data_IF_085439399175
#
_entry.id   IF_085439399175
#
_cell.length_a   1.000
_cell.length_b   1.000
_cell.length_c   1.000
_cell.angle_alpha   90.00
_cell.angle_beta   90.00
_cell.angle_gamma   90.00
#
_symmetry.space_group_name_H-M   'P 1'
#
loop_
_entity.id
_entity.type
_entity.pdbx_description
1 polymer ?
#
# COMPACT_ATOMS: atom_id res chain seq x y z
N UNK A 1 22.11 47.52 24.39
CA UNK A 1 21.60 46.71 24.94
C UNK A 1 20.71 46.18 24.74
N UNK A 2 20.10 45.05 24.06
CA UNK A 2 19.29 44.43 24.41
C UNK A 2 17.68 44.72 23.10
N UNK A 3 17.58 43.58 21.77
CA UNK A 3 16.49 43.41 21.48
C UNK A 3 15.88 42.43 22.24
N UNK A 4 14.51 42.27 21.49
CA UNK A 4 13.89 40.77 21.99
C UNK A 4 12.78 40.28 21.37
N UNK A 5 13.16 39.65 20.47
CA UNK A 5 12.47 38.22 19.71
C UNK A 5 11.46 37.52 19.89
N UNK A 6 10.98 37.78 18.57
CA UNK A 6 9.54 37.45 18.35
C UNK A 6 9.27 36.29 17.41
N UNK A 7 10.97 36.21 16.93
CA UNK A 7 10.61 34.78 15.50
C UNK A 7 10.92 33.71 16.13
N UNK A 8 11.15 33.31 17.15
CA UNK A 8 11.37 31.96 17.52
C UNK A 8 10.49 30.98 17.81
N UNK A 9 8.97 31.86 18.42
CA UNK A 9 7.99 30.93 18.22
C UNK A 9 7.11 30.57 17.43
N UNK A 10 7.02 31.18 16.44
CA UNK A 10 6.68 30.50 14.83
C UNK A 10 7.21 28.90 14.47
N UNK A 11 7.92 29.41 14.50
CA UNK A 11 9.29 28.45 13.47
C UNK A 11 9.14 27.15 14.51
N UNK A 12 9.32 27.47 16.05
CA UNK A 12 9.00 25.93 16.65
C UNK A 12 7.54 25.36 16.57
N UNK A 13 6.66 26.15 16.61
CA UNK A 13 4.95 25.40 16.48
C UNK A 13 4.92 24.72 14.79
N UNK A 14 5.79 25.23 13.47
CA UNK A 14 5.66 24.98 12.80
C UNK A 14 6.13 23.51 12.36
N UNK A 15 7.66 23.75 12.92
CA UNK A 15 8.36 22.55 13.47
C UNK A 15 8.00 21.17 13.85
N UNK A 16 7.19 21.92 15.16
CA UNK A 16 6.46 20.77 15.91
C UNK A 16 5.32 19.92 15.22
N UNK A 17 4.66 20.83 14.42
CA UNK A 17 3.17 20.40 13.32
C UNK A 17 3.72 19.45 11.99
N UNK A 18 5.39 19.96 12.02
CA UNK A 18 5.58 18.74 10.81
C UNK A 18 6.15 17.60 11.26
N UNK A 19 7.10 17.81 12.73
CA UNK A 19 7.88 16.53 13.34
C UNK A 19 6.17 15.59 13.66
N UNK A 20 5.19 15.81 14.34
CA UNK A 20 3.98 15.19 14.36
C UNK A 20 3.15 14.70 13.00
N UNK A 21 3.35 15.30 11.73
CA UNK A 21 3.01 15.00 10.50
C UNK A 21 3.73 13.51 10.41
N UNK A 22 5.04 13.74 10.23
CA UNK A 22 5.93 12.79 9.53
C UNK A 22 5.58 11.27 10.81
N UNK A 23 5.76 11.72 11.86
CA UNK A 23 5.50 10.70 12.96
C UNK A 23 3.83 10.07 12.45
N UNK A 24 2.94 10.76 12.42
CA UNK A 24 1.60 10.26 12.28
C UNK A 24 1.64 9.34 10.75
N UNK A 25 2.77 9.48 9.96
CA UNK A 25 2.94 8.81 8.79
C UNK A 25 3.70 7.32 8.59
N UNK A 26 4.58 7.61 10.22
CA UNK A 26 5.49 6.49 10.37
C UNK A 26 4.49 5.58 11.56
N UNK A 27 3.93 6.11 12.16
CA UNK A 27 2.72 5.69 13.29
C UNK A 27 1.87 4.81 12.47
N UNK A 28 1.55 5.46 10.85
CA UNK A 28 0.14 4.66 9.77
C UNK A 28 0.92 3.33 9.46
N UNK A 29 2.53 2.93 9.29
CA UNK A 29 3.54 2.16 9.40
C UNK A 29 3.30 1.07 10.07
N UNK A 30 3.02 1.81 11.60
CA UNK A 30 3.27 0.48 12.86
C UNK A 30 2.01 -0.19 13.00
N UNK A 31 0.56 0.93 13.09
CA UNK A 31 0.07 0.14 13.14
C UNK A 31 -1.23 -0.90 12.38
N UNK A 32 -0.54 -0.86 10.76
CA UNK A 32 -0.94 -1.95 10.10
C UNK A 32 -0.65 -3.48 9.89
N UNK A 33 0.70 -3.57 10.26
CA UNK A 33 1.91 -4.67 10.16
C UNK A 33 1.06 -5.30 11.87
N UNK A 34 0.36 -5.23 12.52
CA UNK A 34 0.81 -6.46 14.11
C UNK A 34 -0.78 -7.23 13.96
N UNK A 35 -1.95 -6.71 13.21
CA UNK A 35 -2.92 -7.07 13.28
C UNK A 35 -3.79 -8.43 12.24
N UNK A 36 -2.88 -7.77 10.92
CA UNK A 36 -2.82 -9.06 9.96
C UNK A 36 -2.23 -10.22 10.14
N UNK A 37 -1.40 -10.52 10.31
CA UNK A 37 -0.80 -12.27 10.64
C UNK A 37 -1.51 -13.63 10.99
N UNK A 38 -2.26 -12.99 11.88
CA UNK A 38 -3.34 -14.13 12.70
C UNK A 38 -4.53 -14.91 11.77
N UNK A 39 -4.74 -14.10 10.30
CA UNK A 39 -5.46 -14.29 9.84
C UNK A 39 -5.34 -15.44 8.34
N UNK A 40 -4.11 -15.82 8.48
CA UNK A 40 -3.80 -16.77 7.44
C UNK A 40 -3.33 -18.06 7.55
N UNK A 41 -4.75 -18.37 8.70
CA UNK A 41 -4.75 -20.12 8.56
C UNK A 41 -6.12 -20.86 8.55
N UNK A 42 -6.18 -21.73 7.77
CA UNK A 42 -7.47 -22.69 7.60
C UNK A 42 -8.61 -21.54 6.59
N UNK A 43 -8.31 -22.18 5.07
CA UNK A 43 -9.95 -22.41 5.06
C UNK A 43 -9.36 -23.33 3.79
N UNK A 44 -9.68 -24.81 3.65
CA UNK A 44 -9.28 -26.29 2.97
C UNK A 44 -10.15 -26.32 1.59
N UNK A 45 -9.87 -27.26 1.02
CA UNK A 45 -9.96 -27.66 -0.68
C UNK A 45 -11.58 -28.25 -0.54
N UNK A 46 -12.41 -27.09 -1.46
CA UNK A 46 -13.43 -28.42 -1.86
C UNK A 46 -14.43 -27.46 -2.87
N UNK A 47 -14.34 -27.78 -4.16
CA UNK A 47 -15.92 -27.31 -4.94
C UNK A 47 -15.25 -27.62 -6.14
N UNK A 48 -15.65 -28.73 -6.89
CA UNK A 48 -15.89 -29.10 -8.61
C UNK A 48 -16.34 -27.68 -9.05
N UNK A 49 -15.54 -27.87 -10.83
CA UNK A 49 -16.22 -26.76 -11.95
C UNK A 49 -15.68 -28.10 -12.93
N UNK A 50 -16.89 -28.64 -13.47
CA UNK A 50 -16.82 -29.50 -14.45
C UNK A 50 -16.44 -28.54 -16.23
N UNK A 51 -15.09 -28.92 -16.40
CA UNK A 51 -14.55 -28.49 -17.85
C UNK A 51 -13.73 -29.57 -18.57
N UNK A 52 -14.66 -29.86 -19.95
CA UNK A 52 -14.11 -30.72 -20.61
C UNK A 52 -12.38 -30.16 -20.85
N UNK A 53 -11.81 -30.65 -20.77
CA UNK A 53 -9.82 -30.50 -21.04
C UNK A 53 -10.24 -31.19 -22.27
N UNK A 54 -10.15 -30.24 -23.39
CA UNK A 54 -9.26 -30.56 -25.01
C UNK A 54 -7.79 -30.79 -24.60
N UNK A 55 -7.34 -32.42 -25.29
CA UNK A 55 -5.99 -33.17 -24.97
C UNK A 55 -5.01 -32.32 -25.92
N UNK A 56 -4.67 -31.36 -25.13
CA UNK A 56 -3.10 -30.59 -25.66
C UNK A 56 -2.70 -29.91 -24.82
N UNK A 57 -1.85 -30.08 -24.06
CA UNK A 57 -0.95 -29.24 -23.18
C UNK A 57 -1.38 -29.95 -21.82
N UNK A 58 -1.61 -30.88 -21.14
CA UNK A 58 -2.13 -31.27 -19.61
C UNK A 58 -0.99 -30.47 -18.91
N UNK A 59 -1.06 -28.85 -18.59
CA UNK A 59 0.06 -28.17 -17.15
C UNK A 59 -0.46 -29.13 -16.37
N UNK A 60 0.42 -29.60 -15.57
CA UNK A 60 0.49 -30.76 -14.62
C UNK A 60 0.15 -29.81 -13.24
N UNK A 61 -1.01 -30.04 -12.95
CA UNK A 61 -1.86 -29.46 -11.70
C UNK A 61 -0.78 -29.48 -10.12
N UNK A 62 -0.45 -30.49 -10.14
CA UNK A 62 0.38 -30.81 -9.08
C UNK A 62 1.93 -29.99 -9.02
N UNK A 63 2.16 -29.78 -10.08
CA UNK A 63 3.14 -29.14 -10.29
C UNK A 63 3.46 -27.67 -10.15
N UNK A 64 2.38 -27.48 -10.70
CA UNK A 64 1.01 -25.76 -10.54
C UNK A 64 1.55 -25.58 -8.83
N UNK A 65 0.84 -26.33 -8.26
CA UNK A 65 0.68 -26.46 -6.81
C UNK A 65 1.63 -26.06 -5.77
N UNK A 66 3.09 -27.39 -6.75
CA UNK A 66 4.08 -26.95 -6.11
C UNK A 66 5.12 -26.07 -5.69
N UNK A 67 4.71 -25.13 -7.57
CA UNK A 67 5.30 -23.97 -7.53
C UNK A 67 4.83 -23.19 -6.48
N UNK A 68 3.82 -22.78 -6.89
CA UNK A 68 2.42 -21.73 -5.83
C UNK A 68 3.46 -21.87 -3.99
N UNK A 69 3.10 -23.40 -3.83
CA UNK A 69 3.63 -23.03 -2.42
C UNK A 69 5.25 -22.95 -1.88
N UNK A 70 6.20 -23.47 -3.21
CA UNK A 70 7.26 -23.10 -3.34
C UNK A 70 7.82 -21.68 -3.50
N UNK A 71 7.11 -20.89 -4.14
CA UNK A 71 7.29 -19.38 -4.16
C UNK A 71 6.38 -18.35 -3.06
N UNK A 72 5.71 -19.02 -2.46
CA UNK A 72 4.79 -18.05 -1.23
C UNK A 72 5.75 -18.64 -0.03
N UNK A 73 6.39 -19.62 0.07
CA UNK A 73 7.68 -19.90 1.06
C UNK A 73 8.72 -19.29 1.31
N UNK A 74 8.90 -18.76 -0.17
CA UNK A 74 9.99 -17.90 -0.50
C UNK A 74 9.92 -16.65 0.30
N UNK A 75 8.73 -16.21 -0.51
CA UNK A 75 8.31 -15.06 -0.08
C UNK A 75 7.98 -14.76 1.43
N UNK A 76 7.50 -15.17 2.01
CA UNK A 76 7.25 -15.75 3.46
C UNK A 76 8.56 -15.15 3.81
N UNK A 77 9.99 -15.84 3.75
CA UNK A 77 10.73 -15.80 4.28
C UNK A 77 11.53 -14.08 3.90
N UNK A 78 11.62 -14.21 2.24
CA UNK A 78 11.51 -12.71 2.07
C UNK A 78 11.78 -11.57 2.98
N UNK A 79 10.07 -11.40 3.57
CA UNK A 79 9.32 -10.54 4.08
C UNK A 79 9.78 -10.80 5.75
N UNK A 80 10.09 -11.90 6.31
CA UNK A 80 10.34 -12.15 7.04
C UNK A 80 11.87 -11.43 7.59
N UNK A 81 12.98 -11.76 6.81
CA UNK A 81 14.09 -11.50 6.61
C UNK A 81 14.05 -9.49 6.42
N UNK A 82 13.09 -8.77 6.10
CA UNK A 82 12.73 -7.81 5.79
C UNK A 82 12.57 -7.20 7.14
N UNK A 83 11.60 -7.60 7.95
CA UNK A 83 11.17 -7.54 9.15
C UNK A 83 11.97 -7.63 10.83
N UNK A 84 12.95 -8.24 9.94
CA UNK A 84 14.02 -8.84 10.93
C UNK A 84 14.94 -7.11 10.48
N UNK A 85 15.25 -6.88 9.50
CA UNK A 85 16.49 -6.01 9.24
C UNK A 85 16.13 -4.69 8.65
N UNK A 86 15.25 -4.29 8.83
CA UNK A 86 14.65 -3.27 8.06
C UNK A 86 15.22 -2.20 9.43
N UNK A 87 15.91 -0.97 9.12
CA UNK A 87 15.40 0.36 9.61
C UNK A 87 15.24 1.63 9.22
N UNK A 88 14.27 1.78 9.69
CA UNK A 88 13.16 3.01 8.43
C UNK A 88 13.84 3.99 8.92
N UNK A 89 14.95 4.40 9.68
CA UNK A 89 15.59 5.80 9.90
C UNK A 89 17.00 5.53 8.80
N UNK A 90 17.33 4.68 7.97
CA UNK A 90 18.04 4.33 7.44
C UNK A 90 17.85 4.43 5.95
N UNK A 91 18.03 5.30 4.53
CA UNK A 91 18.17 5.22 3.31
C UNK A 91 18.38 4.16 2.80
N UNK A 92 19.36 3.51 3.05
CA UNK A 92 20.16 2.25 2.56
C UNK A 92 19.79 1.09 3.04
N UNK A 93 19.16 0.93 4.11
CA UNK A 93 18.14 -0.04 4.98
C UNK A 93 16.71 -0.13 3.84
N UNK A 94 16.14 0.61 3.69
CA UNK A 94 14.94 0.95 3.21
C UNK A 94 15.29 0.30 1.16
N UNK A 95 16.16 1.14 0.72
CA UNK A 95 16.79 0.67 -0.75
C UNK A 95 17.00 -0.90 -1.07
N UNK A 96 17.36 -1.52 0.58
CA UNK A 96 17.72 -3.35 0.25
C UNK A 96 16.43 -3.40 0.34
N UNK A 97 15.96 -3.45 1.40
CA UNK A 97 14.58 -4.17 1.45
C UNK A 97 13.41 -3.92 0.51
N UNK A 98 13.56 -2.82 0.21
CA UNK A 98 12.55 -2.55 -1.60
C UNK A 98 12.97 -3.51 -2.54
N UNK A 99 14.49 -4.06 -2.63
CA UNK A 99 15.07 -4.97 -3.56
C UNK A 99 14.84 -6.19 -3.17
N UNK A 100 14.86 -6.68 -2.13
CA UNK A 100 14.02 -8.17 -1.81
C UNK A 100 12.27 -7.82 -1.75
N UNK A 101 11.81 -6.89 -1.61
CA UNK A 101 10.30 -7.46 -2.08
C UNK A 101 10.05 -7.32 -3.32
N UNK A 102 10.74 -6.51 -4.19
CA UNK A 102 10.66 -6.94 -5.81
C UNK A 102 10.98 -8.31 -6.02
N UNK A 103 11.99 -9.46 -5.37
CA UNK A 103 12.37 -10.40 -5.60
C UNK A 103 10.71 -10.95 -5.49
N UNK A 104 10.54 -10.49 -3.83
CA UNK A 104 9.09 -11.31 -3.57
C UNK A 104 8.25 -10.91 -4.76
N UNK A 105 8.04 -10.13 -5.18
CA UNK A 105 7.11 -9.88 -6.35
C UNK A 105 7.45 -9.96 -7.54
N UNK A 106 8.65 -10.52 -8.44
CA UNK A 106 8.43 -11.66 -8.95
C UNK A 106 7.77 -13.25 -8.93
N UNK A 107 8.23 -13.35 -7.91
CA UNK A 107 7.90 -14.89 -7.48
C UNK A 107 6.65 -15.15 -7.30
N UNK A 108 5.71 -14.03 -6.89
CA UNK A 108 4.10 -13.85 -6.95
C UNK A 108 3.27 -13.69 -8.38
N UNK A 109 4.19 -12.85 -9.51
CA UNK A 109 3.97 -12.83 -10.42
C UNK A 109 3.85 -14.29 -11.38
N UNK A 110 4.87 -14.88 -11.12
CA UNK A 110 4.92 -16.13 -11.65
C UNK A 110 4.08 -17.18 -11.09
N UNK A 111 3.53 -16.97 -9.82
CA UNK A 111 2.23 -17.95 -8.87
C UNK A 111 0.68 -17.18 -9.76
N UNK A 112 0.78 -15.98 -9.67
CA UNK A 112 -0.32 -15.47 -10.79
C UNK A 112 -0.65 -16.06 -11.80
N UNK A 113 0.61 -16.12 -12.77
CA UNK A 113 0.89 -16.51 -14.27
C UNK A 113 0.25 -17.76 -14.51
N UNK A 114 0.69 -18.61 -13.14
CA UNK A 114 0.14 -19.92 -13.77
C UNK A 114 -1.03 -20.43 -12.92
N UNK A 115 -1.82 -19.50 -12.02
CA UNK A 115 -3.09 -19.75 -11.91
C UNK A 115 -3.91 -18.28 -11.32
N UNK A 116 -4.13 -17.76 -12.54
CA UNK A 116 -4.66 -16.10 -13.05
C UNK A 116 -5.92 -16.10 -12.38
N UNK A 117 -6.90 -17.41 -11.96
CA UNK A 117 -8.15 -17.59 -11.27
C UNK A 117 -7.72 -17.19 -9.48
N UNK A 118 -6.45 -17.87 -9.18
CA UNK A 118 -6.63 -18.18 -7.65
C UNK A 118 -6.46 -16.71 -6.84
N UNK A 119 -7.30 -16.61 -5.84
CA UNK A 119 -7.35 -14.83 -4.94
C UNK A 119 -6.04 -15.00 -4.40
N UNK A 120 -5.25 -16.18 -3.99
CA UNK A 120 -4.49 -16.35 -2.80
C UNK A 120 -2.99 -15.48 -3.53
N UNK A 121 -2.64 -16.23 -4.32
CA UNK A 121 -1.36 -15.22 -5.19
C UNK A 121 -1.51 -13.65 -5.47
N UNK A 122 -2.68 -13.51 -5.47
CA UNK A 122 -2.75 -12.18 -5.67
C UNK A 122 -2.97 -11.56 -4.90
N UNK A 123 -3.86 -11.83 -3.45
CA UNK A 123 -3.55 -11.03 -2.72
C UNK A 123 -2.42 -11.12 -1.81
N UNK A 124 -1.51 -11.80 -2.03
CA UNK A 124 -0.18 -11.68 -1.30
C UNK A 124 0.91 -10.76 -2.70
N UNK A 125 0.35 -11.29 -3.57
CA UNK A 125 1.28 -9.99 -4.73
C UNK A 125 0.87 -8.39 -4.11
N UNK A 126 -0.59 -8.35 -3.65
CA UNK A 126 -0.95 -7.26 -3.68
C UNK A 126 -0.36 -6.19 -2.56
N UNK A 127 0.30 -7.32 -1.67
CA UNK A 127 0.99 -6.89 -0.58
C UNK A 127 2.13 -6.64 -0.50
N UNK A 128 2.96 -7.66 -1.01
CA UNK A 128 4.14 -7.30 -1.55
C UNK A 128 4.27 -6.19 -2.56
N UNK A 129 3.44 -5.49 -3.69
CA UNK A 129 3.96 -4.13 -4.20
C UNK A 129 3.11 -3.16 -3.35
N UNK A 130 2.51 -3.51 -2.41
CA UNK A 130 2.19 -2.22 -1.69
C UNK A 130 3.28 -1.80 -0.71
N UNK A 131 3.81 -2.82 -0.14
CA UNK A 131 5.22 -2.60 0.50
C UNK A 131 6.16 -2.16 -0.03
N UNK A 132 6.59 -2.32 -1.72
CA UNK A 132 7.67 -1.98 -2.58
C UNK A 132 7.15 -0.55 -2.73
N UNK A 133 5.82 0.04 -2.73
CA UNK A 133 5.05 1.63 -3.01
C UNK A 133 5.63 1.98 -1.52
N UNK A 134 4.97 1.47 -0.36
CA UNK A 134 5.29 1.98 0.83
C UNK A 134 6.43 2.31 1.17
N UNK A 135 7.37 1.83 0.87
CA UNK A 135 9.11 2.26 0.59
C UNK A 135 9.56 3.50 0.39
N UNK A 136 9.06 3.20 -1.18
CA UNK A 136 9.48 4.45 -2.07
C UNK A 136 8.56 5.69 -1.04
N UNK A 137 7.64 5.90 -0.60
CA UNK A 137 7.04 6.64 -0.43
C UNK A 137 7.60 6.98 1.09
N UNK A 138 8.64 6.47 1.56
CA UNK A 138 9.19 6.91 2.94
C UNK A 138 10.51 7.61 2.26
N UNK A 139 11.13 6.67 1.03
CA UNK A 139 11.94 7.65 0.33
C UNK A 139 11.76 9.02 -0.19
N UNK A 140 10.52 9.55 -0.65
CA UNK A 140 10.21 10.47 -1.30
C UNK A 140 9.97 11.90 0.08
N UNK A 141 9.14 11.21 1.35
CA UNK A 141 9.06 11.73 2.18
C UNK A 141 10.44 12.28 3.10
N UNK A 142 11.69 11.37 2.88
CA UNK A 142 13.08 12.11 3.07
C UNK A 142 13.32 13.22 2.25
N UNK A 143 13.72 12.86 1.07
CA UNK A 143 14.25 13.61 0.21
C UNK A 143 13.34 15.19 -0.07
N UNK A 144 11.82 15.06 0.33
CA UNK A 144 10.67 16.03 0.46
C UNK A 144 11.15 16.85 1.80
N UNK A 145 11.52 16.09 2.52
CA UNK A 145 11.64 16.77 3.58
C UNK A 145 13.25 18.11 4.15
N UNK A 146 14.22 17.31 2.88
CA UNK A 146 15.32 18.02 2.70
C UNK A 146 15.29 19.20 1.63
N UNK A 147 14.46 18.84 0.62
CA UNK A 147 13.59 19.67 -0.33
C UNK A 147 13.11 21.28 -0.21
N UNK A 148 11.49 20.56 0.69
CA UNK A 148 10.94 21.69 1.07
C UNK A 148 11.39 22.94 1.52
N UNK A 149 12.44 22.86 2.88
CA UNK A 149 13.13 24.15 3.52
C UNK A 149 13.67 25.07 2.38
N UNK A 150 14.68 24.61 1.66
CA UNK A 150 15.25 25.31 0.99
C UNK A 150 14.19 25.85 -0.07
N UNK A 151 13.29 25.01 -0.45
CA UNK A 151 12.31 25.79 -1.72
C UNK A 151 11.51 27.00 -0.86
N UNK A 152 11.19 27.15 0.15
CA UNK A 152 10.60 27.96 1.02
C UNK A 152 11.45 29.09 1.11
N UNK A 153 12.73 28.59 1.18
CA UNK A 153 13.69 29.86 1.71
C UNK A 153 13.98 30.22 0.11
N UNK A 154 13.84 30.10 -1.40
CA UNK A 154 14.08 30.51 -2.19
C UNK A 154 15.12 30.19 -2.74
N UNK A 155 16.09 29.11 -2.01
CA UNK A 155 17.33 28.47 -2.66
C UNK A 155 16.58 27.04 -3.55
N UNK A 156 17.36 26.90 -4.07
CA UNK A 156 17.15 26.00 -4.88
C UNK A 156 18.09 24.43 -4.53
N UNK A 157 16.87 23.05 -4.44
CA UNK A 157 18.00 22.32 -3.62
C UNK A 157 18.86 21.67 -4.93
N UNK A 158 19.44 20.95 -4.50
CA UNK A 158 20.78 20.21 -5.21
C UNK A 158 19.88 19.19 -6.03
N UNK A 159 20.56 19.37 -7.46
CA UNK A 159 20.04 18.68 -8.48
C UNK A 159 20.22 16.63 -8.11
N UNK A 160 20.93 15.87 -7.69
CA UNK A 160 20.72 15.03 -7.08
C UNK A 160 19.77 14.65 -5.96
N UNK A 161 19.28 16.02 -4.73
CA UNK A 161 18.55 15.82 -3.97
C UNK A 161 16.82 15.64 -5.10
N UNK A 162 16.66 16.61 -6.01
CA UNK A 162 15.46 16.95 -6.50
C UNK A 162 15.63 15.07 -7.47
N UNK A 163 16.45 14.38 -7.91
CA UNK A 163 16.33 13.75 -8.84
C UNK A 163 15.89 12.54 -7.82
N UNK A 164 16.47 12.19 -6.41
CA UNK A 164 15.75 11.50 -5.38
C UNK A 164 14.54 11.33 -5.24
N UNK A 165 13.78 12.43 -5.02
CA UNK A 165 12.72 12.83 -4.90
C UNK A 165 11.87 12.59 -5.88
N UNK A 166 12.36 13.30 -7.15
CA UNK A 166 11.15 12.82 -8.55
C UNK A 166 11.35 11.47 -8.38
N UNK A 167 12.61 10.29 -8.61
CA UNK A 167 12.58 8.82 -8.74
C UNK A 167 11.29 8.13 -7.55
N UNK A 168 11.94 8.72 -6.10
CA UNK A 168 11.21 7.91 -5.29
C UNK A 168 9.59 8.35 -6.02
N UNK A 169 9.07 9.45 -5.87
CA UNK A 169 7.63 9.38 -6.46
C UNK A 169 7.47 8.89 -7.70
N UNK A 170 7.49 8.73 -8.34
CA UNK A 170 7.38 7.84 -9.89
C UNK A 170 7.63 6.63 -9.80
N UNK A 171 8.74 5.90 -8.83
CA UNK A 171 8.33 4.58 -9.17
C UNK A 171 7.45 4.28 -7.65
N UNK A 172 7.09 5.20 -6.49
CA UNK A 172 5.58 4.93 -5.73
C UNK A 172 4.93 4.44 -6.40
N UNK A 173 4.16 5.65 -7.35
CA UNK A 173 2.91 5.69 -7.94
C UNK A 173 3.13 4.24 -9.12
N UNK A 174 4.38 4.14 -9.48
CA UNK A 174 3.84 3.08 -10.32
C UNK A 174 3.74 1.92 -9.47
N UNK A 175 4.04 1.30 -8.35
CA UNK A 175 4.04 -0.12 -7.62
C UNK A 175 2.43 0.31 -6.98
N UNK A 176 1.99 1.66 -6.46
CA UNK A 176 0.39 1.25 -6.05
C UNK A 176 -0.18 1.70 -7.10
N UNK A 177 -0.06 1.77 -8.84
CA UNK A 177 -1.09 1.26 -9.79
C UNK A 177 -0.45 -0.29 -9.87
N UNK A 178 0.23 -0.64 -9.47
CA UNK A 178 -0.02 -2.05 -9.78
C UNK A 178 -0.21 -2.95 -8.48
N UNK A 179 -0.79 -2.74 -7.06
CA UNK A 179 -1.29 -3.00 -6.38
C UNK A 179 -2.54 -2.71 -6.67
N UNK A 180 -3.18 -1.27 -7.07
CA UNK A 180 -4.47 -1.02 -6.99
C UNK A 180 -4.94 -2.40 -7.66
N UNK A 181 -4.75 -2.08 -8.87
CA UNK A 181 -4.81 -3.12 -10.20
C UNK A 181 -5.20 -4.93 -9.22
N UNK A 182 -4.15 -5.48 -8.83
CA UNK A 182 -4.23 -6.20 -7.81
C UNK A 182 -5.79 -6.24 -7.24
N UNK A 183 -5.84 -5.12 -6.34
CA UNK A 183 -6.86 -5.50 -5.65
C UNK A 183 -8.59 -4.86 -6.07
N UNK A 184 -8.51 -4.17 -7.08
CA UNK A 184 -9.70 -4.04 -7.77
C UNK A 184 -9.73 -5.40 -8.72
N UNK A 185 -9.13 -6.40 -9.29
CA UNK A 185 -9.30 -7.09 -9.60
C UNK A 185 -10.05 -8.41 -8.48
N UNK A 186 -9.24 -8.40 -7.24
CA UNK A 186 -9.45 -9.20 -6.16
C UNK A 186 -11.48 -9.14 -5.67
N UNK A 187 -11.49 -7.40 -5.67
CA UNK A 187 -12.60 -7.14 -5.10
C UNK A 187 -13.65 -6.80 -6.67
N UNK A 188 -13.58 -7.19 -7.60
CA UNK A 188 -14.22 -7.07 -8.96
C UNK A 188 -14.31 -9.05 -9.62
N UNK A 189 -13.78 -9.98 -8.88
CA UNK A 189 -13.58 -11.14 -9.44
C UNK A 189 -14.17 -11.78 -8.34
N UNK A 190 -14.08 -11.81 -6.92
CA UNK A 190 -14.13 -12.61 -6.14
C UNK A 190 -15.70 -12.55 -5.68
N UNK A 191 -16.16 -13.55 -5.05
CA UNK A 191 -17.45 -13.15 -4.47
C UNK A 191 -17.93 -12.61 -2.94
N UNK A 192 -18.72 -11.74 -2.53
CA UNK A 192 -18.75 -11.08 -1.10
C UNK A 192 -18.08 -11.91 -0.25
N UNK A 193 -18.17 -12.96 0.44
CA UNK A 193 -17.88 -14.10 1.25
C UNK A 193 -16.45 -14.30 1.69
N UNK A 194 -15.43 -13.79 0.42
CA UNK A 194 -14.35 -14.33 0.19
C UNK A 194 -13.49 -12.05 0.21
N UNK A 195 -14.16 -11.57 0.48
CA UNK A 195 -13.86 -9.72 0.50
C UNK A 195 -14.32 -9.34 2.03
N UNK A 196 -13.63 -8.73 2.13
CA UNK A 196 -13.57 -8.38 3.54
C UNK A 196 -13.41 -6.60 3.38
N UNK A 197 -13.95 -5.64 4.70
CA UNK A 197 -13.43 -4.59 4.80
C UNK A 197 -12.31 -4.16 4.89
N UNK A 198 -11.26 -4.82 5.30
CA UNK A 198 -9.84 -4.26 5.13
C UNK A 198 -9.47 -4.20 3.97
N UNK A 199 -9.83 -4.74 3.05
CA UNK A 199 -9.27 -4.72 1.34
C UNK A 199 -9.78 -3.96 0.53
N UNK A 200 -11.33 -2.63 1.14
CA UNK A 200 -11.82 -1.93 0.72
C UNK A 200 -11.13 -0.25 1.25
N UNK A 201 -10.65 -0.54 2.37
CA UNK A 201 -9.97 0.30 2.79
C UNK A 201 -8.26 0.51 2.27
N UNK A 202 -7.44 -0.57 2.73
CA UNK A 202 -6.30 -0.93 1.56
C UNK A 202 -6.65 -0.23 -0.04
N UNK A 203 -7.34 -0.32 -0.56
CA UNK A 203 -7.83 -0.02 -1.53
C UNK A 203 -8.49 1.93 -1.82
N UNK A 204 -8.63 2.02 -1.25
CA UNK A 204 -9.12 3.24 -0.80
C UNK A 204 -7.91 4.27 -0.13
N UNK A 205 -7.18 4.07 0.39
CA UNK A 205 -6.17 4.21 0.64
C UNK A 205 -4.99 4.73 -0.46
N UNK A 206 -4.77 3.65 -1.42
CA UNK A 206 -3.72 3.53 -2.27
C UNK A 206 -4.75 4.49 -3.60
N UNK A 207 -5.68 4.72 -3.58
CA UNK A 207 -6.23 5.68 -4.87
C UNK A 207 -6.32 7.36 -4.04
N UNK A 208 -5.98 7.67 -2.60
CA UNK A 208 -5.73 8.38 -1.83
C UNK A 208 -4.42 9.17 -1.89
N UNK A 209 -3.40 8.08 -2.17
CA UNK A 209 -1.77 8.27 -2.33
C UNK A 209 -1.86 8.78 -3.71
N UNK A 210 -2.77 8.15 -4.63
CA UNK A 210 -2.71 8.30 -6.05
C UNK A 210 -3.30 9.88 -6.13
N UNK A 211 -3.76 10.23 -5.88
CA UNK A 211 -4.64 11.66 -5.80
C UNK A 211 -6.28 11.41 -6.65
N UNK A 212 -6.64 10.38 -6.31
CA UNK A 212 -7.66 9.49 -7.08
C UNK A 212 -9.26 9.54 -6.43
N UNK A 213 -9.56 10.99 -5.51
CA UNK A 213 -10.40 11.21 -4.49
C UNK A 213 -12.07 10.90 -4.43
N UNK A 214 -11.93 10.90 -6.23
CA UNK A 214 -13.57 9.92 -6.69
C UNK A 214 -13.36 8.98 -6.34
N UNK A 215 -12.44 7.63 -7.16
CA UNK A 215 -12.10 6.01 -6.46
C UNK A 215 -11.99 5.72 -5.42
N UNK A 216 -11.38 6.94 -4.25
CA UNK A 216 -11.21 6.25 -3.07
C UNK A 216 -12.29 6.60 -2.71
N UNK A 217 -13.40 7.41 -2.54
CA UNK A 217 -14.20 7.73 -2.23
C UNK A 217 -15.65 6.85 -2.63
N UNK A 218 -15.77 6.32 -4.13
CA UNK A 218 -16.74 5.06 -4.67
C UNK A 218 -15.88 3.86 -4.04
N UNK A 219 -14.99 3.10 -3.91
CA UNK A 219 -14.53 2.62 -2.44
C UNK A 219 -15.63 2.69 -1.08
N UNK A 220 -15.38 3.46 -0.85
CA UNK A 220 -16.01 3.29 0.74
C UNK A 220 -17.12 3.15 0.35
N UNK A 221 -18.20 3.92 -0.79
CA UNK A 221 -19.44 3.71 -0.83
C UNK A 221 -20.02 2.09 -1.03
N UNK A 222 -19.31 1.71 -1.56
CA UNK A 222 -19.30 -0.03 -2.37
C UNK A 222 -19.41 -0.65 -0.98
N UNK A 223 -17.86 -0.12 0.25
CA UNK A 223 -17.81 -1.12 1.55
C UNK A 223 -18.69 -1.21 2.16
N UNK A 224 -19.43 0.37 2.49
CA UNK A 224 -21.17 0.19 3.04
C UNK A 224 -22.09 -0.58 2.29
N UNK A 225 -22.15 -0.29 1.15
CA UNK A 225 -23.62 -1.19 0.79
C UNK A 225 -23.27 -2.55 0.80
N UNK A 226 -21.60 -3.09 0.56
CA UNK A 226 -21.51 -4.76 0.59
C UNK A 226 -21.64 -5.33 2.10
N UNK A 227 -21.01 -4.30 3.19
CA UNK A 227 -20.36 -4.78 4.35
C UNK A 227 -21.48 -3.79 5.76
N UNK A 228 -21.98 -3.04 4.85
CA UNK A 228 -22.39 -2.02 5.78
C UNK A 228 -22.97 -2.42 7.13
N UNK A 229 -24.19 -3.25 7.61
CA UNK A 229 -24.53 -4.21 8.50
C UNK A 229 -23.27 -4.68 9.78
N UNK A 230 -22.49 -5.00 9.13
CA UNK A 230 -21.61 -5.68 10.08
C UNK A 230 -20.37 -5.07 10.27
N UNK A 231 -20.36 -3.60 10.17
CA UNK A 231 -19.20 -3.43 10.13
C UNK A 231 -19.64 -2.11 11.66
N UNK A 232 -18.32 -1.99 12.40
CA UNK A 232 -18.48 -1.61 14.10
C UNK A 232 -18.78 0.04 14.22
N UNK A 233 -19.19 0.41 14.89
CA UNK A 233 -20.20 1.76 14.68
C UNK A 233 -19.01 2.61 14.98
N UNK A 234 -17.84 2.85 15.34
CA UNK A 234 -16.68 3.36 15.34
C UNK A 234 -16.11 3.08 14.06
N UNK A 235 -15.85 2.31 13.38
CA UNK A 235 -14.79 2.15 12.33
C UNK A 235 -16.06 2.95 11.09
N UNK A 236 -17.81 2.82 10.85
CA UNK A 236 -18.56 3.29 10.15
C UNK A 236 -18.26 4.45 10.38
N UNK A 237 -18.42 5.75 11.62
CA UNK A 237 -18.19 7.13 11.98
C UNK A 237 -16.99 7.42 10.94
N UNK A 238 -15.67 6.66 11.22
CA UNK A 238 -14.47 6.85 10.28
C UNK A 238 -14.84 6.68 8.79
N UNK A 239 -15.56 5.87 8.03
CA UNK A 239 -15.79 5.73 6.53
C UNK A 239 -16.49 7.11 6.10
N UNK A 240 -17.97 7.29 6.86
CA UNK A 240 -18.73 8.56 6.62
C UNK A 240 -17.94 9.64 6.81
N UNK A 241 -17.13 9.66 7.98
CA UNK A 241 -16.22 10.93 7.82
C UNK A 241 -15.45 11.11 6.64
N UNK A 242 -14.82 10.35 6.04
CA UNK A 242 -13.77 10.05 4.90
C UNK A 242 -14.82 10.39 3.73
N UNK A 243 -15.68 10.05 3.74
CA UNK A 243 -16.74 9.78 2.59
C UNK A 243 -16.56 11.36 2.20
N UNK A 244 -17.46 12.09 3.23
CA UNK A 244 -17.54 13.39 3.30
C UNK A 244 -16.35 14.52 2.92
N UNK A 245 -15.29 13.91 3.21
CA UNK A 245 -13.71 15.22 3.25
C UNK A 245 -13.78 14.96 1.59
N UNK A 246 -14.12 13.57 1.02
CA UNK A 246 -13.70 13.26 -0.40
C UNK A 246 -14.46 14.17 -1.52
N UNK A 247 -15.72 14.27 -0.76
CA UNK A 247 -16.93 14.70 -1.78
C UNK A 247 -16.29 15.92 -1.70
N UNK A 248 -15.39 17.04 -0.18
CA UNK A 248 -15.39 18.65 -0.66
C UNK A 248 -14.43 18.80 -1.08
N UNK A 249 -12.90 17.58 -1.06
CA UNK A 249 -11.59 17.43 -2.01
C UNK A 249 -12.38 17.76 -4.23
N UNK A 250 -13.09 16.91 -4.14
CA UNK A 250 -13.69 16.89 -5.43
C UNK A 250 -14.21 18.39 -5.62
N UNK A 251 -14.71 18.78 -4.96
CA UNK A 251 -16.00 20.67 -5.25
C UNK A 251 -14.86 21.30 -5.54
N UNK A 252 -13.35 20.87 -4.21
CA UNK A 252 -12.87 22.16 -4.47
C UNK A 252 -11.78 22.11 -5.79
N UNK A 253 -11.42 20.87 -5.93
CA UNK A 253 -10.48 20.55 -7.13
C UNK A 253 -11.25 21.35 -8.56
N UNK A 254 -12.39 20.90 -8.95
CA UNK A 254 -13.64 21.13 -9.95
C UNK A 254 -13.95 22.63 -9.84
N UNK A 255 -13.60 23.27 -8.45
CA UNK A 255 -13.43 25.00 -8.78
C UNK A 255 -12.77 26.42 -9.38
#
# INVERSE_FOLDING_TARGET
>A
MEQPTGINGRQRTLSSEKSSRVQFRLLSFFFVSLFMLSSLVLSGCGGLGNTKVSEDDEIDAVEIAKLVTRNKKAVERLIQEVMETVDADDESSILTNIGKYKEAALLMDEAVKVTPSSMEPRLIRFEVRKRIADGYTVLYAYADEECTPLEDEGLKPSDELLRKRAEAKVNAERWLKLARRDMETHLGTSSVQFQRPDQYWALQLIYVQLGDYINARMTLLRLLETHGTRIEAGFRRDIDSRIRYFQQRIIDEEG
#
